data_IF_823437715129
#
_entry.id   IF_823437715129
#
_cell.length_a   1.000
_cell.length_b   1.000
_cell.length_c   1.000
_cell.angle_alpha   90.00
_cell.angle_beta   90.00
_cell.angle_gamma   90.00
#
_symmetry.space_group_name_H-M   'P 1'
#
loop_
_entity.id
_entity.type
_entity.pdbx_description
1 polymer ?
#
# COMPACT_ATOMS: atom_id res chain seq x y z
N UNK A 1 -2.01 -42.95 37.24
CA UNK A 1 -2.39 -42.80 36.35
C UNK A 1 -3.43 -41.47 36.06
N UNK A 2 -4.30 -40.66 36.95
CA UNK A 2 -5.21 -40.04 36.78
C UNK A 2 -4.50 -38.71 36.95
N UNK A 3 -3.39 -38.07 37.43
CA UNK A 3 -2.49 -36.90 37.76
C UNK A 3 -1.92 -36.67 35.66
N UNK A 4 -1.48 -37.37 35.23
CA UNK A 4 -0.98 -37.16 33.85
C UNK A 4 -1.82 -37.50 33.05
N UNK A 5 -3.31 -37.07 32.97
CA UNK A 5 -4.34 -37.29 32.27
C UNK A 5 -4.65 -35.48 32.25
N UNK A 6 -4.40 -35.08 33.37
CA UNK A 6 -4.66 -33.19 33.11
C UNK A 6 -3.54 -32.73 32.98
N UNK A 7 -2.38 -33.27 32.83
CA UNK A 7 -1.23 -32.38 32.53
C UNK A 7 -0.74 -32.63 30.93
N UNK A 8 -1.21 -33.28 30.80
CA UNK A 8 -1.35 -33.72 29.19
C UNK A 8 -2.45 -32.95 28.58
N UNK A 9 -3.58 -32.80 28.95
CA UNK A 9 -4.77 -31.93 28.51
C UNK A 9 -4.26 -30.74 28.29
N UNK A 10 -3.24 -29.75 29.43
CA UNK A 10 -3.42 -28.64 29.48
C UNK A 10 -2.15 -28.19 28.78
N UNK A 11 -1.00 -29.00 28.42
CA UNK A 11 0.09 -29.07 27.47
C UNK A 11 -0.56 -28.98 26.05
N UNK A 12 -1.14 -29.65 25.78
CA UNK A 12 -2.40 -29.83 24.31
C UNK A 12 -3.07 -28.24 23.71
N UNK A 13 -3.87 -27.91 25.16
CA UNK A 13 -4.44 -26.70 24.94
C UNK A 13 -3.52 -25.66 25.00
N UNK A 14 -2.16 -25.77 26.03
CA UNK A 14 -1.53 -24.67 25.75
C UNK A 14 -0.68 -24.65 24.58
N UNK A 15 -0.37 -25.51 23.21
CA UNK A 15 0.38 -25.60 22.41
C UNK A 15 -0.84 -24.74 21.19
N UNK A 16 -2.08 -25.35 21.22
CA UNK A 16 -3.21 -25.17 20.31
C UNK A 16 -3.22 -23.53 20.60
N UNK A 17 -3.17 -23.08 21.42
CA UNK A 17 -3.06 -21.60 22.23
C UNK A 17 -2.06 -20.78 21.25
N UNK A 18 -0.70 -21.11 21.40
CA UNK A 18 0.46 -20.60 20.80
C UNK A 18 0.03 -20.86 19.22
N UNK A 19 -0.38 -21.74 18.84
CA UNK A 19 -0.66 -22.04 17.16
C UNK A 19 -1.34 -21.39 16.81
N UNK A 20 -2.51 -20.74 17.80
CA UNK A 20 -3.80 -19.88 17.10
C UNK A 20 -3.12 -18.36 16.88
N UNK A 21 -2.04 -18.08 17.94
CA UNK A 21 -1.13 -17.25 17.69
C UNK A 21 -0.31 -16.41 16.64
N UNK A 22 0.13 -17.55 16.13
CA UNK A 22 1.16 -17.05 15.06
C UNK A 22 0.82 -16.89 13.54
N UNK A 23 -0.57 -16.66 13.45
CA UNK A 23 -0.90 -16.26 12.28
C UNK A 23 -1.58 -14.54 11.80
N UNK A 24 -0.60 -13.81 12.68
CA UNK A 24 -0.55 -12.72 12.70
C UNK A 24 -0.14 -12.26 11.12
N UNK A 25 -0.93 -12.72 9.94
CA UNK A 25 -0.81 -11.72 8.78
C UNK A 25 0.41 -10.88 8.69
N UNK A 26 1.57 -10.39 8.35
CA UNK A 26 2.03 -9.81 8.18
C UNK A 26 2.10 -8.99 7.25
N UNK A 27 1.35 -7.91 6.66
CA UNK A 27 1.08 -7.50 5.23
C UNK A 27 2.16 -7.20 4.71
N UNK A 28 2.05 -7.96 3.42
CA UNK A 28 3.79 -7.48 3.00
C UNK A 28 3.45 -5.59 1.47
N UNK A 29 4.51 -5.21 2.00
CA UNK A 29 4.27 -3.85 1.74
C UNK A 29 3.98 -3.98 -0.49
N UNK A 30 2.57 -3.37 -0.51
CA UNK A 30 2.24 -3.35 -2.20
C UNK A 30 3.32 -2.94 -3.25
N UNK A 31 3.47 -3.92 -3.40
CA UNK A 31 4.99 -3.78 -4.82
C UNK A 31 4.96 -2.85 -5.77
N UNK A 32 3.85 -2.02 -5.97
CA UNK A 32 3.52 -0.58 -6.78
C UNK A 32 3.87 0.59 -5.89
N UNK A 33 3.99 0.14 -4.48
CA UNK A 33 4.96 1.09 -2.87
C UNK A 33 6.20 1.10 -3.58
N UNK A 34 6.52 0.18 -3.52
CA UNK A 34 8.17 -0.22 -3.89
C UNK A 34 8.54 0.39 -4.64
N UNK A 35 7.88 0.15 -6.30
CA UNK A 35 8.37 0.34 -7.51
C UNK A 35 8.02 2.09 -7.23
N UNK A 36 7.14 2.71 -6.63
CA UNK A 36 7.08 4.34 -6.92
C UNK A 36 8.42 4.44 -6.04
N UNK A 37 8.88 4.26 -4.84
CA UNK A 37 10.29 4.72 -4.24
C UNK A 37 11.54 4.44 -5.13
N UNK A 38 11.65 3.06 -6.00
CA UNK A 38 12.68 2.55 -6.76
C UNK A 38 12.55 3.23 -7.89
N UNK A 39 11.71 3.81 -8.61
CA UNK A 39 11.50 4.73 -10.07
C UNK A 39 12.12 6.39 -9.59
N UNK A 40 12.46 6.56 -8.74
CA UNK A 40 12.44 7.63 -7.66
C UNK A 40 11.22 8.38 -7.67
N UNK A 41 9.91 8.46 -8.19
CA UNK A 41 9.15 9.11 -8.33
C UNK A 41 9.03 10.16 -6.85
N UNK A 42 9.27 9.85 -5.73
CA UNK A 42 9.55 10.21 -4.39
C UNK A 42 10.14 11.68 -4.87
N UNK A 43 10.74 11.75 -4.85
CA UNK A 43 11.92 12.87 -5.85
C UNK A 43 11.02 14.15 -6.13
N UNK A 44 9.94 13.79 -6.58
CA UNK A 44 9.09 15.31 -7.27
C UNK A 44 7.74 14.79 -6.37
N UNK A 45 6.95 13.34 -6.49
CA UNK A 45 5.93 13.64 -5.39
C UNK A 45 5.59 13.29 -4.17
N UNK A 46 4.83 13.74 -3.51
CA UNK A 46 4.30 13.27 -2.38
C UNK A 46 2.96 12.37 -2.20
N UNK A 47 3.09 11.14 -1.31
CA UNK A 47 1.85 10.61 -0.95
C UNK A 47 1.68 10.25 0.03
N UNK A 48 1.18 11.38 0.71
CA UNK A 48 1.40 11.65 2.21
C UNK A 48 0.61 10.41 2.63
N UNK A 49 -0.24 9.64 2.20
CA UNK A 49 -1.46 8.89 2.38
C UNK A 49 -0.65 7.83 2.95
N UNK A 50 0.44 7.61 2.10
CA UNK A 50 1.51 6.64 2.21
C UNK A 50 2.64 6.49 2.91
N UNK A 51 2.41 7.65 3.78
CA UNK A 51 3.80 7.86 4.61
C UNK A 51 5.03 8.86 3.46
N UNK A 52 4.91 8.85 2.40
CA UNK A 52 6.02 9.90 1.10
C UNK A 52 5.43 11.17 1.57
N UNK A 53 6.98 11.84 2.01
CA UNK A 53 6.67 13.18 1.88
C UNK A 53 7.49 14.13 0.91
N UNK A 54 6.73 15.19 0.63
CA UNK A 54 7.39 15.81 -0.38
C UNK A 54 8.79 16.55 -0.12
N UNK A 55 9.85 16.30 -0.67
CA UNK A 55 11.52 16.76 -0.56
C UNK A 55 11.71 17.44 -1.65
N UNK A 56 12.04 18.39 -0.91
CA UNK A 56 12.90 19.63 -1.83
C UNK A 56 11.59 20.82 -2.07
N UNK A 57 11.62 21.85 -3.66
CA UNK A 57 11.23 22.58 -3.85
C UNK A 57 10.17 22.08 -4.99
N UNK A 58 9.83 21.14 -5.06
CA UNK A 58 9.36 20.26 -6.47
C UNK A 58 8.01 21.10 -6.44
N UNK A 59 7.14 21.32 -7.66
CA UNK A 59 5.74 21.59 -8.15
C UNK A 59 4.70 20.53 -7.86
N UNK A 60 5.06 19.32 -8.37
CA UNK A 60 4.35 18.15 -8.31
C UNK A 60 3.61 17.82 -7.34
N UNK A 61 1.93 17.40 -7.70
CA UNK A 61 1.24 17.23 -6.75
C UNK A 61 1.20 15.87 -6.13
N UNK A 62 0.41 16.11 -5.12
CA UNK A 62 0.40 14.99 -4.19
C UNK A 62 -0.74 13.91 -4.87
N UNK A 63 0.15 12.41 -4.73
CA UNK A 63 -0.51 11.68 -5.10
C UNK A 63 -1.40 10.92 -4.54
N UNK A 64 -1.98 11.24 -3.40
CA UNK A 64 -2.40 10.34 -2.14
C UNK A 64 -3.82 9.82 -2.43
N UNK A 65 -4.70 10.71 -3.49
CA UNK A 65 -6.01 11.01 -3.84
C UNK A 65 -5.96 10.43 -5.82
N UNK A 66 -4.59 9.97 -5.92
CA UNK A 66 -5.00 10.33 -8.14
C UNK A 66 -5.40 9.21 -8.08
N UNK A 67 -5.81 8.04 -7.53
CA UNK A 67 -6.63 6.86 -8.09
C UNK A 67 -8.24 7.15 -8.04
N UNK A 68 -8.88 8.51 -7.13
CA UNK A 68 -10.37 9.07 -7.53
C UNK A 68 -10.05 9.74 -8.62
N UNK A 69 -9.04 10.28 -9.15
CA UNK A 69 -8.98 11.54 -10.05
C UNK A 69 -8.89 10.49 -11.56
N UNK A 70 -7.67 9.87 -11.65
CA UNK A 70 -7.36 9.14 -12.53
C UNK A 70 -7.69 7.16 -12.27
N UNK A 71 -8.45 7.09 -12.73
CA UNK A 71 -8.82 5.35 -12.55
C UNK A 71 -8.76 4.34 -13.69
N UNK A 72 -8.73 5.41 -14.43
CA UNK A 72 -8.55 4.40 -16.33
C UNK A 72 -6.32 4.18 -16.18
N UNK A 73 -6.01 2.72 -15.69
CA UNK A 73 -5.13 2.32 -15.83
C UNK A 73 -4.26 2.42 -16.98
N UNK A 74 -5.13 2.13 -17.98
CA UNK A 74 -4.20 2.56 -19.43
C UNK A 74 -3.99 4.40 -20.21
N UNK A 75 -4.88 5.08 -19.59
CA UNK A 75 -4.48 6.28 -19.70
C UNK A 75 -3.61 6.82 -18.55
N UNK A 76 -3.11 6.38 -17.33
CA UNK A 76 -2.05 6.76 -16.73
C UNK A 76 -0.82 6.04 -17.70
N UNK A 77 -0.72 4.56 -17.85
CA UNK A 77 0.44 4.06 -18.02
C UNK A 77 0.59 4.68 -19.87
N UNK A 78 0.18 5.33 -20.45
CA UNK A 78 0.36 6.07 -21.47
C UNK A 78 0.82 7.42 -20.98
N UNK A 79 0.06 8.15 -19.84
CA UNK A 79 0.66 9.41 -19.25
C UNK A 79 2.03 9.31 -18.82
N UNK A 80 2.43 8.44 -17.86
CA UNK A 80 3.76 7.68 -17.60
C UNK A 80 4.90 8.16 -18.49
N UNK A 81 4.13 6.98 -19.67
CA UNK A 81 5.55 6.61 -20.67
C UNK A 81 5.03 7.95 -21.64
N UNK A 82 4.47 9.29 -21.39
CA UNK A 82 4.75 10.37 -22.51
C UNK A 82 3.35 10.11 -23.89
N UNK A 83 3.18 9.09 -23.83
CA UNK A 83 2.10 8.80 -25.14
C UNK A 83 0.71 9.48 -24.84
N UNK A 84 0.14 10.36 -23.98
CA UNK A 84 -0.47 11.15 -23.43
C UNK A 84 -0.69 12.09 -22.82
N UNK A 85 -1.46 12.82 -22.75
CA UNK A 85 -1.82 14.77 -21.89
C UNK A 85 -2.27 14.93 -21.12
N UNK A 86 -2.31 15.61 -20.11
CA UNK A 86 -3.26 16.26 -18.91
C UNK A 86 -3.19 17.82 -19.22
N UNK A 87 -4.36 18.37 -19.14
CA UNK A 87 -4.09 19.53 -19.63
C UNK A 87 -3.10 20.13 -20.60
N UNK A 88 -3.06 19.51 -22.37
CA UNK A 88 -2.26 20.01 -23.25
C UNK A 88 -0.55 19.84 -22.87
N UNK A 89 -0.31 18.93 -21.61
CA UNK A 89 1.06 18.33 -20.84
C UNK A 89 1.22 16.89 -20.73
N UNK A 90 2.50 16.80 -21.03
CA UNK A 90 2.74 15.24 -20.82
C UNK A 90 3.66 15.51 -19.40
N UNK A 91 3.74 14.16 -18.87
CA UNK A 91 4.39 13.90 -17.56
C UNK A 91 5.69 14.42 -17.99
N UNK A 92 6.57 14.63 -16.49
CA UNK A 92 7.60 15.93 -17.19
C UNK A 92 9.20 15.16 -17.65
N UNK A 93 8.82 13.52 -16.83
CA UNK A 93 9.44 12.68 -17.22
C UNK A 93 9.01 11.34 -17.60
N UNK A 94 9.60 10.59 -18.89
CA UNK A 94 8.86 9.31 -18.95
C UNK A 94 9.50 7.72 -17.88
N UNK A 95 8.53 7.31 -17.61
CA UNK A 95 8.51 6.02 -17.02
C UNK A 95 9.96 5.57 -17.63
N UNK A 96 10.74 4.59 -17.24
CA UNK A 96 11.94 3.83 -17.69
C UNK A 96 12.02 2.21 -17.64
N UNK A 97 10.85 1.90 -16.49
CA UNK A 97 10.77 0.59 -15.88
C UNK A 97 9.96 -0.49 -17.18
N UNK A 98 9.83 -1.62 -17.10
CA UNK A 98 9.72 -2.68 -17.90
C UNK A 98 8.00 -2.56 -18.14
N UNK A 99 7.34 -3.02 -18.74
CA UNK A 99 5.52 -3.07 -18.64
C UNK A 99 5.04 -3.52 -17.70
N UNK A 100 5.58 -4.81 -17.09
CA UNK A 100 5.12 -5.44 -15.90
C UNK A 100 5.61 -4.63 -14.57
N UNK A 101 6.82 -3.47 -14.63
CA UNK A 101 6.63 -2.76 -13.57
C UNK A 101 5.76 -1.41 -13.81
N UNK A 102 5.82 -1.44 -15.04
CA UNK A 102 4.35 0.13 -15.11
C UNK A 102 3.17 -0.12 -15.32
N UNK A 103 2.04 -1.31 -15.24
CA UNK A 103 1.39 -2.22 -15.48
C UNK A 103 1.01 -2.12 -13.49
N UNK A 104 1.98 -2.60 -12.68
CA UNK A 104 1.91 -2.74 -11.24
C UNK A 104 1.71 -1.52 -10.88
N UNK A 105 2.74 -0.31 -11.14
CA UNK A 105 2.61 0.77 -10.64
C UNK A 105 1.06 1.82 -10.90
N UNK A 106 0.53 1.45 -12.16
CA UNK A 106 -0.31 2.31 -12.68
C UNK A 106 -1.72 1.56 -11.65
N UNK A 107 -1.68 0.18 -11.54
CA UNK A 107 -2.56 -0.26 -10.78
C UNK A 107 -2.23 -0.08 -9.36
N UNK A 108 -1.33 0.40 -8.64
CA UNK A 108 -1.70 0.85 -7.34
C UNK A 108 -1.61 2.21 -7.50
N UNK A 109 -1.41 3.31 -8.45
CA UNK A 109 -1.64 4.23 -8.04
C UNK A 109 -3.18 4.47 -8.44
N UNK A 110 -3.91 3.37 -8.85
CA UNK A 110 -5.47 3.28 -9.14
C UNK A 110 -6.32 3.12 -7.85
N UNK A 111 -5.54 2.49 -6.93
CA UNK A 111 -5.95 2.34 -5.47
C UNK A 111 -6.06 3.72 -4.56
N UNK A 112 -5.30 4.50 -5.10
CA UNK A 112 -5.03 5.55 -3.87
C UNK A 112 -6.16 6.39 -4.05
N UNK A 113 -7.47 6.42 -3.36
CA UNK A 113 -8.40 7.57 -3.17
C UNK A 113 -8.23 7.68 -1.46
N UNK A 114 -8.59 8.98 -1.50
CA UNK A 114 -8.81 9.96 -0.39
C UNK A 114 -9.56 9.12 0.30
N UNK A 115 -9.52 7.65 1.56
CA UNK A 115 -10.43 7.08 2.42
C UNK A 115 -11.06 8.48 3.19
N UNK A 116 -12.62 8.18 3.07
CA UNK A 116 -13.35 9.29 4.22
C UNK A 116 -12.90 8.79 5.51
N UNK A 117 -12.76 9.79 6.48
CA UNK A 117 -12.55 9.56 7.89
C UNK A 117 -13.40 8.80 8.46
N UNK A 118 -13.76 7.57 8.42
CA UNK A 118 -14.20 6.53 9.06
C UNK A 118 -14.54 4.91 8.83
N UNK A 119 -13.24 4.68 9.08
CA UNK A 119 -13.36 3.37 9.74
C UNK A 119 -12.22 2.85 10.51
N UNK A 120 -11.93 3.83 11.46
CA UNK A 120 -11.24 3.47 12.67
C UNK A 120 -11.52 3.78 14.26
N UNK A 121 -12.66 3.78 14.32
CA UNK A 121 -13.04 3.27 16.02
C UNK A 121 -13.00 1.76 16.55
N UNK A 122 -11.76 1.56 16.76
CA UNK A 122 -11.72 1.14 18.05
C UNK A 122 -12.11 -0.26 19.05
N UNK A 123 -11.66 -1.52 18.29
CA UNK A 123 -11.94 -3.07 19.00
C UNK A 123 -10.44 -2.77 19.90
N UNK A 124 -10.88 -1.94 21.16
CA UNK A 124 -9.83 -2.03 22.22
C UNK A 124 -11.02 -2.38 23.39
N UNK A 125 -10.50 -3.67 23.40
CA UNK A 125 -11.03 -4.67 24.79
C UNK A 125 -10.37 -4.26 26.08
N UNK A 126 -11.13 -4.15 27.11
CA UNK A 126 -10.34 -4.06 28.73
C UNK A 126 -12.15 -4.16 29.33
N UNK A 127 -12.06 -5.50 29.97
CA UNK A 127 -12.48 -6.00 30.94
C UNK A 127 -12.36 -5.01 32.06
N UNK A 128 -12.88 -4.42 32.93
CA UNK A 128 -12.94 -4.45 34.18
C UNK A 128 -14.38 -4.79 34.81
#
# INVERSE_FOLDING_TARGET
MKRYILTTSFLLAFFAFVFSTINAQQAEEPKGKILFKESKCVSCHAIESQGFVKKGKSTAPDLSDVGSKHSDIEWLKKYLTKQETMNDLKHAVSFKGGEEELQTLGEWLTTLKKESAANDSTQKDSTK
#
